data_IF_764975105619
#
_entry.id   IF_764975105619
#
_cell.length_a   1.000
_cell.length_b   1.000
_cell.length_c   1.000
_cell.angle_alpha   90.00
_cell.angle_beta   90.00
_cell.angle_gamma   90.00
#
_symmetry.space_group_name_H-M   'P 1'
#
loop_
_entity.id
_entity.type
_entity.pdbx_description
1 polymer ?
#
# COMPACT_ATOMS: atom_id res chain seq x y z
N UNK A 1 -30.34 3.27 10.00
CA UNK A 1 -29.34 2.20 9.76
C UNK A 1 -28.07 2.85 10.22
N UNK A 2 -26.99 1.81 10.74
CA UNK A 2 -25.47 2.58 11.56
C UNK A 2 -24.65 2.62 10.33
N UNK A 3 -23.86 3.56 10.10
CA UNK A 3 -22.91 3.81 9.14
C UNK A 3 -22.02 2.64 9.64
N UNK A 4 -21.57 1.99 8.16
CA UNK A 4 -20.80 1.26 8.20
C UNK A 4 -19.41 1.23 7.13
N UNK A 5 -18.03 0.97 8.00
CA UNK A 5 -16.88 1.20 7.32
C UNK A 5 -15.75 0.43 7.50
N UNK A 6 -15.01 0.20 6.03
CA UNK A 6 -13.88 -0.49 5.88
C UNK A 6 -12.67 -0.03 5.85
N UNK A 7 -11.85 -0.65 6.73
CA UNK A 7 -10.21 0.12 6.22
C UNK A 7 -9.33 -1.06 5.82
N UNK A 8 -8.41 -0.70 5.22
CA UNK A 8 -7.27 -1.35 4.57
C UNK A 8 -5.73 -1.68 5.56
N UNK A 9 -5.73 -2.35 6.10
CA UNK A 9 -4.87 -2.53 7.25
C UNK A 9 -3.62 -3.44 6.13
N UNK A 10 -2.51 -2.38 6.59
CA UNK A 10 -1.25 -3.12 5.72
C UNK A 10 -0.33 -3.35 7.05
N UNK A 11 1.40 -3.32 6.95
CA UNK A 11 2.51 -3.73 7.69
C UNK A 11 2.72 -1.92 8.08
N UNK A 12 1.79 -1.09 7.59
CA UNK A 12 2.28 0.38 8.22
C UNK A 12 1.24 0.86 9.90
N UNK A 13 0.36 -0.03 9.60
CA UNK A 13 -0.35 0.07 11.05
C UNK A 13 -0.88 1.19 11.79
N UNK A 14 -0.84 2.10 10.17
CA UNK A 14 -1.32 3.43 10.53
C UNK A 14 -2.78 3.19 10.45
N UNK A 15 -3.86 2.43 9.22
CA UNK A 15 -5.16 2.69 9.12
C UNK A 15 -5.71 1.84 10.76
N UNK A 16 -4.96 1.14 11.30
CA UNK A 16 -5.13 0.08 12.23
C UNK A 16 -5.46 0.51 13.33
N UNK A 17 -4.42 1.90 13.88
CA UNK A 17 -4.23 2.99 14.88
C UNK A 17 -5.29 3.81 14.66
N UNK A 18 -5.33 4.18 13.61
CA UNK A 18 -6.38 5.02 13.37
C UNK A 18 -7.97 4.76 13.69
N UNK A 19 -8.05 3.75 13.76
CA UNK A 19 -9.27 2.60 13.76
C UNK A 19 -9.95 2.75 15.12
N UNK A 20 -8.71 2.30 15.89
CA UNK A 20 -8.91 2.58 17.43
C UNK A 20 -9.14 3.58 18.02
N UNK A 21 -8.82 5.20 17.43
CA UNK A 21 -8.54 6.25 17.95
C UNK A 21 -10.61 6.28 17.43
N UNK A 22 -10.85 5.68 16.04
CA UNK A 22 -12.05 6.42 15.69
C UNK A 22 -13.13 5.75 16.18
N UNK A 23 -13.14 4.66 16.71
CA UNK A 23 -14.16 3.83 17.43
C UNK A 23 -14.23 4.29 18.62
N UNK A 24 -13.73 5.04 19.17
CA UNK A 24 -14.25 6.04 20.69
C UNK A 24 -14.73 6.87 20.31
N UNK A 25 -15.29 7.57 19.50
CA UNK A 25 -16.11 8.47 18.78
C UNK A 25 -17.05 8.51 17.58
N UNK A 26 -17.12 7.33 17.24
CA UNK A 26 -18.10 6.63 16.07
C UNK A 26 -19.26 5.18 16.53
N UNK A 27 -20.42 5.66 16.35
CA UNK A 27 -21.23 4.87 16.87
C UNK A 27 -21.53 4.08 15.30
N UNK A 28 -21.03 2.77 14.87
CA UNK A 28 -21.07 2.26 13.64
C UNK A 28 -20.34 0.68 13.55
N UNK A 29 -20.74 0.00 12.56
CA UNK A 29 -19.86 -1.20 12.56
C UNK A 29 -18.06 -0.59 11.61
N UNK A 30 -17.35 -1.07 12.19
CA UNK A 30 -15.80 -1.18 11.79
C UNK A 30 -15.69 -2.80 10.88
N UNK A 31 -15.37 -2.51 9.82
CA UNK A 31 -14.52 -3.91 9.40
C UNK A 31 -12.90 -3.83 8.78
N UNK A 32 -12.27 -5.09 8.76
CA UNK A 32 -10.79 -4.54 8.31
C UNK A 32 -10.52 -5.95 7.46
N UNK A 33 -9.43 -5.10 6.42
CA UNK A 33 -9.04 -6.05 5.02
C UNK A 33 -7.38 -6.20 6.09
N UNK A 34 -6.93 -7.41 6.41
CA UNK A 34 -5.58 -7.36 6.67
C UNK A 34 -4.22 -7.56 5.54
N UNK A 35 -3.34 -6.81 4.79
CA UNK A 35 -2.83 -7.20 3.55
C UNK A 35 -1.56 -7.15 4.63
N UNK A 36 -1.22 -8.49 5.14
CA UNK A 36 -0.06 -8.99 6.06
C UNK A 36 0.14 -10.17 5.93
N UNK A 37 1.82 -11.12 6.34
CA UNK A 37 2.70 -11.78 6.03
C UNK A 37 2.06 -13.18 7.54
N UNK A 38 1.81 -13.86 7.30
CA UNK A 38 2.00 -14.98 8.71
C UNK A 38 2.07 -15.15 10.14
N UNK A 39 3.31 -13.94 9.98
CA UNK A 39 3.72 -13.90 11.42
C UNK A 39 2.77 -12.54 12.17
N UNK A 40 3.14 -11.46 11.33
CA UNK A 40 2.19 -10.49 12.40
C UNK A 40 0.49 -10.91 12.31
N UNK A 41 -0.13 -11.68 11.53
CA UNK A 41 -1.62 -11.76 11.04
C UNK A 41 -2.14 -12.99 12.28
N UNK A 42 -1.06 -13.97 13.21
CA UNK A 42 -1.46 -14.22 14.78
C UNK A 42 -2.22 -13.47 15.41
N UNK A 43 -0.96 -11.88 15.33
CA UNK A 43 -1.53 -10.82 16.57
C UNK A 43 -3.14 -10.66 16.29
N UNK A 44 -3.51 -9.97 14.84
CA UNK A 44 -4.47 -9.35 14.35
C UNK A 44 -5.82 -10.13 14.62
N UNK A 45 -5.92 -12.03 14.66
CA UNK A 45 -6.49 -13.21 14.70
C UNK A 45 -7.10 -12.86 16.39
N UNK A 46 -6.07 -12.42 17.45
CA UNK A 46 -5.99 -12.15 19.14
C UNK A 46 -6.37 -11.29 19.51
N UNK A 47 -6.00 -9.83 18.65
CA UNK A 47 -6.53 -8.57 19.38
C UNK A 47 -7.75 -8.60 19.21
N UNK A 48 -8.04 -7.45 20.82
CA UNK A 48 -9.02 -6.83 20.84
C UNK A 48 -9.36 -4.84 21.11
N UNK A 49 -8.06 -4.92 20.57
CA UNK A 49 -7.82 -3.52 20.37
C UNK A 49 -9.22 -2.71 20.04
N UNK A 50 -9.23 -3.02 18.52
CA UNK A 50 -10.33 -2.85 17.92
C UNK A 50 -11.29 -3.43 17.46
N UNK A 51 -12.30 -2.90 17.90
CA UNK A 51 -13.58 -3.88 17.54
C UNK A 51 -13.98 -4.30 16.61
N UNK A 52 -13.49 -4.91 15.61
CA UNK A 52 -13.99 -5.26 14.45
C UNK A 52 -15.56 -5.96 13.81
N UNK A 53 -16.45 -5.64 13.49
CA UNK A 53 -17.20 -6.44 13.48
C UNK A 53 -17.02 -7.99 12.18
N UNK A 54 -16.21 -7.34 11.42
CA UNK A 54 -15.41 -8.63 10.98
C UNK A 54 -14.26 -8.18 10.03
N UNK A 55 -12.99 -8.69 10.22
CA UNK A 55 -11.68 -8.62 9.59
C UNK A 55 -11.59 -10.09 8.60
N UNK A 56 -10.99 -9.77 7.55
CA UNK A 56 -10.75 -10.25 6.41
C UNK A 56 -8.84 -10.48 6.46
N UNK A 57 -8.10 -11.96 5.88
CA UNK A 57 -6.72 -11.46 5.62
C UNK A 57 -6.78 -11.79 4.04
N UNK A 58 -5.86 -10.81 3.17
CA UNK A 58 -6.14 -10.72 2.32
C UNK A 58 -5.30 -12.24 1.39
N UNK A 59 -4.11 -12.38 1.51
CA UNK A 59 -3.77 -13.39 1.52
C UNK A 59 -4.42 -14.80 1.57
N UNK A 60 -5.22 -15.46 2.24
CA UNK A 60 -5.79 -16.40 2.23
C UNK A 60 -6.99 -16.45 1.23
N UNK A 61 -7.31 -15.61 0.82
CA UNK A 61 -8.11 -15.79 -0.46
C UNK A 61 -7.61 -15.73 -1.80
N UNK A 62 -6.42 -15.67 -2.30
CA UNK A 62 -5.93 -14.91 -3.14
C UNK A 62 -5.17 -16.51 -4.02
N UNK A 63 -4.83 -16.97 -4.62
CA UNK A 63 -4.99 -18.19 -5.33
C UNK A 63 -4.20 -17.90 -6.75
N UNK A 64 -2.84 -18.13 -7.51
CA UNK A 64 -2.14 -18.20 -8.15
C UNK A 64 -2.18 -19.24 -9.25
N UNK A 65 -2.56 -20.50 -8.70
CA UNK A 65 -2.56 -21.86 -9.81
C UNK A 65 -4.05 -22.36 -9.67
N UNK A 66 -5.06 -21.35 -10.64
CA UNK A 66 -6.63 -21.82 -10.74
C UNK A 66 -6.78 -22.12 -12.66
N UNK A 67 -7.18 -22.65 -12.87
CA UNK A 67 -8.43 -22.51 -14.19
C UNK A 67 -8.81 -20.90 -14.34
N UNK A 68 -8.44 -19.99 -14.90
CA UNK A 68 -9.11 -18.28 -15.12
C UNK A 68 -10.43 -18.53 -15.73
N UNK A 69 -11.31 -17.82 -15.37
CA UNK A 69 -12.69 -17.49 -16.01
C UNK A 69 -12.24 -16.00 -16.75
N UNK A 70 -11.43 -15.41 -17.96
CA UNK A 70 -11.36 -14.67 -18.88
C UNK A 70 -12.68 -14.11 -19.31
N UNK A 71 -14.05 -14.66 -19.03
CA UNK A 71 -15.32 -14.00 -19.48
C UNK A 71 -15.42 -13.07 -17.85
N UNK A 72 -15.29 -13.62 -16.95
CA UNK A 72 -15.62 -12.96 -15.71
C UNK A 72 -14.83 -11.96 -15.63
N UNK A 73 -13.18 -12.20 -16.06
CA UNK A 73 -12.05 -10.78 -15.67
C UNK A 73 -12.71 -9.75 -16.82
N UNK A 74 -13.40 -10.08 -17.76
CA UNK A 74 -14.02 -9.00 -18.86
C UNK A 74 -15.52 -8.27 -18.83
N UNK A 75 -16.04 -9.24 -17.62
CA UNK A 75 -17.07 -8.41 -17.03
C UNK A 75 -16.78 -7.68 -16.01
N UNK A 76 -15.34 -8.13 -14.85
CA UNK A 76 -15.28 -7.14 -13.95
C UNK A 76 -14.66 -5.62 -14.81
N UNK A 77 -13.83 -5.70 -15.74
CA UNK A 77 -13.62 -4.57 -16.57
C UNK A 77 -14.23 -3.86 -16.71
N UNK A 78 -15.54 -4.23 -17.54
CA UNK A 78 -16.71 -3.09 -17.60
C UNK A 78 -17.74 -2.82 -16.51
N UNK A 79 -17.96 -3.55 -15.75
CA UNK A 79 -18.68 -3.44 -14.57
C UNK A 79 -18.36 -2.47 -13.67
N UNK A 80 -16.26 -2.41 -13.45
CA UNK A 80 -15.78 -1.26 -12.80
C UNK A 80 -15.03 0.05 -13.34
N UNK A 81 -15.09 -0.78 -14.87
CA UNK A 81 -14.65 0.84 -15.54
C UNK A 81 -12.80 0.68 -15.36
N UNK A 82 -12.57 -0.23 -15.15
CA UNK A 82 -11.28 -0.74 -14.78
C UNK A 82 -10.30 -1.14 -16.51
N UNK A 83 -9.03 -0.98 -15.86
CA UNK A 83 -8.04 -1.82 -17.11
C UNK A 83 -7.04 -2.96 -15.73
N UNK A 84 -7.57 -3.65 -15.72
CA UNK A 84 -6.75 -4.85 -15.24
C UNK A 84 -5.49 -5.16 -15.85
N UNK A 85 -5.21 -4.97 -17.14
CA UNK A 85 -4.19 -5.12 -17.81
C UNK A 85 -3.10 -4.06 -17.29
N UNK A 86 -3.26 -3.02 -17.11
CA UNK A 86 -2.54 -1.99 -16.91
C UNK A 86 -2.19 -1.78 -15.55
N UNK A 87 -3.25 -2.70 -14.25
CA UNK A 87 -3.23 -2.66 -13.28
C UNK A 87 -1.67 -3.32 -12.68
N UNK A 88 -1.91 -4.47 -13.41
CA UNK A 88 -0.62 -5.75 -13.51
C UNK A 88 0.18 -5.53 -14.01
N UNK A 89 0.00 -4.76 -15.26
CA UNK A 89 1.70 -4.34 -15.52
C UNK A 89 2.60 -3.24 -15.10
N UNK A 90 1.47 -2.26 -14.03
CA UNK A 90 2.41 -0.91 -13.80
C UNK A 90 2.44 -1.87 -11.93
N UNK A 91 2.19 -3.35 -11.54
CA UNK A 91 2.62 -3.86 -10.13
C UNK A 91 3.67 -4.00 -9.44
N UNK A 92 4.17 -3.57 -8.74
CA UNK A 92 5.82 -3.98 -9.01
C UNK A 92 5.95 -5.16 -8.72
N UNK A 93 5.07 -6.18 -8.14
CA UNK A 93 5.24 -7.26 -7.99
C UNK A 93 5.08 -8.28 -9.93
N UNK A 94 3.74 -8.07 -10.03
CA UNK A 94 3.14 -8.98 -11.06
C UNK A 94 4.13 -8.52 -12.52
N UNK A 95 4.58 -7.31 -12.03
CA UNK A 95 5.31 -6.63 -13.86
C UNK A 95 6.24 -7.65 -13.88
N UNK A 96 6.93 -7.80 -14.85
CA UNK A 96 7.95 -8.67 -15.70
C UNK A 96 9.45 -7.74 -14.97
N UNK A 97 9.13 -6.50 -14.37
CA UNK A 97 10.88 -6.02 -13.40
C UNK A 97 10.87 -7.00 -12.19
N UNK A 98 10.08 -8.01 -11.96
CA UNK A 98 10.32 -8.92 -10.89
C UNK A 98 11.54 -9.31 -10.62
N UNK A 99 12.26 -9.25 -9.64
CA UNK A 99 13.81 -9.51 -9.58
C UNK A 99 13.80 -11.53 -9.12
N UNK A 100 12.25 -11.65 -8.36
CA UNK A 100 12.67 -12.56 -7.05
C UNK A 100 11.98 -13.74 -8.40
N UNK A 101 10.79 -13.60 -9.06
CA UNK A 101 10.07 -14.50 -9.46
C UNK A 101 8.94 -14.30 -11.27
N UNK A 102 8.94 -14.54 -12.31
CA UNK A 102 8.33 -14.45 -13.06
C UNK A 102 7.25 -14.86 -13.14
N UNK A 103 6.29 -14.16 -13.54
CA UNK A 103 4.76 -14.46 -13.38
C UNK A 103 4.09 -15.03 -15.06
N UNK A 104 3.52 -16.27 -15.31
CA UNK A 104 3.06 -16.28 -16.13
C UNK A 104 1.66 -15.57 -16.30
N UNK A 105 1.19 -15.03 -17.87
CA UNK A 105 0.06 -14.40 -17.49
C UNK A 105 -1.18 -15.16 -16.98
N UNK A 106 -0.88 -16.88 -16.90
CA UNK A 106 -1.96 -17.34 -15.77
C UNK A 106 -2.22 -17.12 -14.62
N UNK A 107 -1.13 -17.21 -14.14
CA UNK A 107 -0.60 -17.00 -12.58
C UNK A 107 -1.40 -15.26 -12.39
N UNK A 108 -0.73 -14.68 -13.42
CA UNK A 108 -1.46 -13.41 -12.77
C UNK A 108 -2.76 -13.36 -13.11
N UNK A 109 -3.34 -13.52 -14.20
CA UNK A 109 -5.07 -13.17 -14.41
C UNK A 109 -5.55 -14.53 -13.30
N UNK A 110 -4.67 -15.52 -12.64
CA UNK A 110 -5.53 -16.09 -11.74
C UNK A 110 -5.54 -15.33 -10.30
N UNK A 111 -4.32 -14.57 -9.94
CA UNK A 111 -4.30 -13.74 -8.85
C UNK A 111 -5.16 -12.78 -9.24
N UNK A 112 -5.53 -12.20 -10.16
CA UNK A 112 -6.54 -10.94 -10.41
C UNK A 112 -7.95 -11.55 -10.03
N UNK A 113 -8.20 -12.46 -10.89
CA UNK A 113 -9.45 -13.17 -10.75
C UNK A 113 -10.24 -13.38 -8.98
N UNK A 114 -9.01 -13.68 -8.38
CA UNK A 114 -9.07 -14.17 -6.88
C UNK A 114 -9.65 -12.79 -6.20
N UNK A 115 -8.61 -11.95 -6.48
CA UNK A 115 -8.61 -10.51 -6.06
C UNK A 115 -9.94 -9.58 -6.12
N UNK A 116 -10.31 -9.62 -7.56
CA UNK A 116 -11.79 -9.08 -7.97
C UNK A 116 -13.10 -10.38 -7.26
N UNK A 117 -12.80 -11.16 -6.92
CA UNK A 117 -13.73 -12.01 -6.29
C UNK A 117 -13.90 -12.05 -4.94
N UNK A 118 -12.79 -12.00 -4.32
CA UNK A 118 -12.99 -11.40 -3.31
C UNK A 118 -13.62 -10.51 -2.70
N UNK A 119 -12.78 -9.16 -3.21
CA UNK A 119 -13.31 -8.08 -3.12
C UNK A 119 -15.05 -7.91 -3.41
N UNK A 120 -15.61 -8.09 -4.78
CA UNK A 120 -17.05 -8.70 -4.69
C UNK A 120 -17.72 -9.17 -3.59
N UNK A 121 -17.35 -9.97 -2.86
CA UNK A 121 -17.75 -10.81 -2.15
C UNK A 121 -17.96 -9.84 -0.82
N UNK A 122 -17.11 -9.52 -0.52
CA UNK A 122 -16.54 -8.19 1.08
C UNK A 122 -17.80 -7.19 0.55
N UNK A 123 -18.06 -6.54 -0.24
CA UNK A 123 -18.41 -5.25 -0.82
C UNK A 123 -20.14 -5.82 -1.36
N UNK A 124 -20.46 -6.87 -1.69
CA UNK A 124 -21.61 -7.21 -1.53
C UNK A 124 -22.51 -7.65 -0.40
N UNK A 125 -21.57 -8.57 0.39
CA UNK A 125 -22.21 -8.63 1.81
C UNK A 125 -22.27 -7.69 3.11
N UNK A 126 -21.27 -6.94 2.92
CA UNK A 126 -21.28 -5.42 4.04
C UNK A 126 -21.78 -4.27 3.49
N UNK A 127 -21.51 -3.82 1.69
CA UNK A 127 -22.28 -2.85 1.18
C UNK A 127 -21.71 -1.47 2.74
N UNK A 128 -20.34 -1.44 2.46
CA UNK A 128 -19.95 -0.14 3.51
C UNK A 128 -20.30 1.39 3.04
N UNK A 129 -20.48 1.97 3.59
CA UNK A 129 -20.95 3.63 3.42
C UNK A 129 -19.31 4.38 3.13
N UNK A 130 -18.10 3.76 3.87
CA UNK A 130 -17.17 4.42 4.06
C UNK A 130 -15.77 3.17 3.41
N UNK A 131 -15.05 4.02 2.86
CA UNK A 131 -13.62 3.35 2.74
C UNK A 131 -12.65 4.01 3.28
N UNK A 132 -11.93 3.86 4.82
CA UNK A 132 -10.74 4.91 5.29
C UNK A 132 -9.47 4.00 4.70
N UNK A 133 -8.59 4.76 4.31
CA UNK A 133 -7.44 4.43 3.84
C UNK A 133 -6.44 5.38 3.72
N UNK A 134 -5.33 4.92 3.75
CA UNK A 134 -3.71 5.38 3.01
C UNK A 134 -3.94 5.73 2.15
N UNK A 135 -2.72 6.23 1.20
CA UNK A 135 -2.22 6.15 -0.41
C UNK A 135 -2.31 4.69 -0.87
N UNK A 136 -2.77 4.59 -2.01
CA UNK A 136 -2.95 3.20 -2.20
C UNK A 136 -1.48 2.70 -3.25
N UNK A 137 -0.74 2.32 -2.53
CA UNK A 137 0.94 2.24 -3.33
C UNK A 137 1.05 0.56 -4.13
N UNK A 138 0.36 -0.24 -3.91
CA UNK A 138 0.23 -1.40 -4.35
C UNK A 138 -0.99 -2.16 -5.07
N UNK A 139 -1.41 -2.90 -6.06
CA UNK A 139 -2.52 -2.80 -7.03
C UNK A 139 -3.35 -3.74 -6.28
N UNK A 140 -3.62 -4.46 -5.42
CA UNK A 140 -4.43 -4.86 -4.71
C UNK A 140 -5.22 -3.93 -3.98
N UNK A 141 -4.62 -3.16 -2.98
CA UNK A 141 -5.39 -1.59 -2.68
C UNK A 141 -5.67 -0.76 -3.40
N UNK A 142 -5.09 -0.37 -4.61
CA UNK A 142 -5.90 0.35 -5.54
C UNK A 142 -6.91 -0.37 -6.40
N UNK A 143 -6.74 -1.62 -6.83
CA UNK A 143 -7.80 -2.68 -7.05
C UNK A 143 -9.36 -2.30 -6.38
N UNK A 144 -8.99 -2.74 -4.91
CA UNK A 144 -10.00 -2.06 -3.70
C UNK A 144 -10.59 -1.12 -3.86
N UNK A 145 -9.50 0.39 -3.95
CA UNK A 145 -10.35 1.76 -3.83
C UNK A 145 -11.08 1.95 -5.18
N UNK A 146 -10.76 1.56 -6.53
CA UNK A 146 -11.37 1.71 -7.73
C UNK A 146 -12.52 1.04 -7.78
N UNK A 147 -12.42 -0.49 -6.83
CA UNK A 147 -13.89 -1.07 -6.67
C UNK A 147 -14.79 -0.43 -5.61
N UNK A 148 -14.72 0.20 -4.77
CA UNK A 148 -15.33 0.96 -3.66
C UNK A 148 -15.89 2.52 -4.63
N UNK A 149 -14.82 2.62 -4.96
CA UNK A 149 -15.32 4.13 -5.69
C UNK A 149 -16.42 4.22 -6.76
N UNK A 150 -16.54 3.08 -7.66
CA UNK A 150 -17.41 3.04 -8.61
C UNK A 150 -18.44 2.35 -8.28
N UNK A 151 -18.40 1.66 -6.79
CA UNK A 151 -19.73 1.34 -5.97
C UNK A 151 -21.03 2.83 -5.45
N UNK A 152 -19.76 3.68 -5.46
CA UNK A 152 -20.43 4.96 -5.02
C UNK A 152 -20.01 4.96 -3.50
N UNK A 153 -18.50 4.17 -3.14
CA UNK A 153 -18.68 4.08 -1.50
C UNK A 153 -17.83 5.35 -1.26
N UNK A 154 -17.80 6.21 -0.23
CA UNK A 154 -17.52 7.59 -0.28
C UNK A 154 -16.00 7.36 0.82
N UNK A 155 -15.18 8.02 -0.17
CA UNK A 155 -13.57 7.25 0.26
C UNK A 155 -13.11 8.76 1.13
N UNK A 156 -12.34 7.90 2.12
CA UNK A 156 -11.61 8.99 3.01
C UNK A 156 -9.91 8.57 3.01
N UNK A 157 -8.85 8.62 1.93
CA UNK A 157 -8.14 8.78 1.95
C UNK A 157 -7.31 9.73 2.61
N UNK A 158 -6.29 9.23 3.68
CA UNK A 158 -5.21 10.02 4.12
C UNK A 158 -3.58 10.86 3.70
N UNK A 159 -3.84 11.59 2.36
CA UNK A 159 -2.74 11.70 1.76
C UNK A 159 -1.52 12.64 2.28
N UNK A 160 -0.50 12.55 1.99
CA UNK A 160 0.69 13.59 2.69
C UNK A 160 0.93 14.32 1.68
N UNK A 161 0.98 15.54 2.27
CA UNK A 161 0.90 16.73 1.04
C UNK A 161 2.35 16.88 0.76
N UNK A 162 2.84 17.19 -0.32
CA UNK A 162 4.21 17.71 -0.70
C UNK A 162 4.95 18.27 -0.11
N UNK A 163 4.26 19.45 1.26
CA UNK A 163 4.55 20.33 1.98
C UNK A 163 5.33 19.69 3.12
N UNK A 164 6.45 19.97 4.18
CA UNK A 164 6.41 19.80 5.35
C UNK A 164 5.69 18.49 5.71
N UNK A 165 5.71 18.45 7.44
CA UNK A 165 4.65 16.67 7.42
C UNK A 165 2.75 16.75 7.55
N UNK A 166 2.72 17.37 6.31
CA UNK A 166 0.99 18.06 6.89
C UNK A 166 0.58 16.73 6.42
N UNK A 167 -0.62 16.44 6.08
CA UNK A 167 -1.74 15.63 5.46
C UNK A 167 -3.04 15.98 5.00
N UNK A 168 -3.40 15.31 4.23
CA UNK A 168 -5.02 15.62 3.91
C UNK A 168 -6.00 14.15 3.45
N UNK A 169 -7.17 14.72 3.92
CA UNK A 169 -8.55 13.44 3.21
C UNK A 169 -8.74 14.25 2.15
N UNK A 170 -8.71 13.02 1.29
CA UNK A 170 -10.17 13.31 -0.13
C UNK A 170 -10.24 12.21 -0.29
N UNK A 171 -10.79 11.83 -1.49
CA UNK A 171 -11.44 10.94 -2.36
C UNK A 171 -10.11 10.11 -3.22
N UNK A 172 -9.53 11.07 -3.92
CA UNK A 172 -8.04 10.51 -4.83
C UNK A 172 -7.31 11.02 -4.32
N UNK A 173 -6.06 9.88 -4.68
CA UNK A 173 -4.97 9.97 -4.18
C UNK A 173 -4.37 11.68 -5.05
N UNK A 174 -3.75 12.10 -4.36
CA UNK A 174 -3.37 13.64 -4.26
C UNK A 174 -4.18 14.44 -5.27
N UNK A 175 -5.10 14.53 -4.94
CA UNK A 175 -6.21 15.47 -5.11
C UNK A 175 -7.36 15.69 -4.11
N UNK A 176 -7.10 17.46 -3.90
CA UNK A 176 -7.95 18.14 -3.26
C UNK A 176 -9.17 17.93 -3.56
N UNK A 177 -10.48 17.68 -2.77
CA UNK A 177 -11.64 17.41 -2.84
C UNK A 177 -12.24 19.15 -2.84
N UNK A 178 -13.40 19.28 -4.61
CA UNK A 178 -13.69 20.52 -3.96
C UNK A 178 -12.96 21.76 -4.16
N UNK A 179 -12.13 21.78 -4.81
CA UNK A 179 -10.82 22.64 -5.62
C UNK A 179 -11.39 24.34 -5.35
N UNK A 180 -12.79 23.92 -6.48
CA UNK A 180 -13.10 24.99 -7.29
C UNK A 180 -14.16 25.97 -6.34
N UNK A 181 -14.35 25.04 -5.15
CA UNK A 181 -15.34 26.05 -3.82
C UNK A 181 -13.94 26.51 -3.17
N UNK A 182 -12.78 26.38 -3.25
CA UNK A 182 -12.30 27.26 -2.52
C UNK A 182 -12.15 28.62 -2.65
N UNK A 183 -12.30 29.36 -1.60
CA UNK A 183 -12.79 31.03 -2.45
C UNK A 183 -11.01 30.91 -1.74
N UNK A 184 -11.15 32.14 -3.16
CA UNK A 184 -9.18 32.41 -2.41
C UNK A 184 -9.82 33.91 -1.78
N UNK A 185 -9.12 33.59 -0.51
CA UNK A 185 -9.61 34.35 0.65
C UNK A 185 -8.08 35.36 1.19
N UNK A 186 -7.21 35.56 0.17
CA UNK A 186 -5.90 36.32 0.23
C UNK A 186 -5.74 36.34 -0.79
N UNK A 187 -5.90 37.90 -1.34
CA UNK A 187 -4.67 38.22 -2.47
C UNK A 187 -3.01 38.47 -1.94
N UNK A 188 -2.70 38.29 -0.97
CA UNK A 188 -1.39 38.97 -0.22
C UNK A 188 -0.36 38.20 -1.03
N UNK A 189 0.04 38.88 -2.05
CA UNK A 189 1.15 38.86 -3.73
C UNK A 189 2.49 38.20 -2.23
N UNK A 190 2.50 36.51 -2.34
CA UNK A 190 3.56 35.91 -2.11
C UNK A 190 4.33 36.42 -3.07
N UNK A 191 5.37 36.94 -2.93
CA UNK A 191 6.75 37.10 -3.81
C UNK A 191 7.22 35.54 -3.91
N UNK A 192 8.08 35.18 -5.31
CA UNK A 192 8.31 34.23 -5.61
C UNK A 192 9.69 33.95 -4.27
N UNK A 193 10.51 34.78 -4.21
CA UNK A 193 11.39 34.58 -2.79
C UNK A 193 10.48 33.77 -1.95
N UNK A 194 9.72 34.76 -1.43
CA UNK A 194 9.05 33.52 -0.31
C UNK A 194 8.86 32.44 -0.50
N UNK A 195 8.10 32.32 -1.35
CA UNK A 195 7.30 30.83 -1.73
C UNK A 195 8.90 29.89 -2.14
N UNK A 196 9.93 30.08 -2.55
CA UNK A 196 11.08 29.87 -2.70
C UNK A 196 11.77 29.13 -1.35
N UNK A 197 11.94 30.25 -0.33
CA UNK A 197 12.01 30.26 1.35
C UNK A 197 10.98 28.93 1.82
N UNK A 198 9.55 29.28 1.74
CA UNK A 198 8.60 28.49 2.00
C UNK A 198 9.25 27.23 1.68
N UNK A 199 9.23 26.80 0.62
CA UNK A 199 9.71 25.08 -0.46
C UNK A 199 11.22 24.67 0.48
N UNK A 200 11.93 25.26 0.86
CA UNK A 200 13.47 25.45 0.85
C UNK A 200 12.79 25.01 2.65
N UNK A 201 11.90 25.31 3.40
CA UNK A 201 12.11 25.16 4.62
C UNK A 201 10.67 24.02 5.19
N UNK A 202 10.11 23.83 3.88
CA UNK A 202 9.48 22.97 4.21
C UNK A 202 9.65 21.41 3.39
N UNK A 203 11.23 21.35 2.93
CA UNK A 203 11.34 20.20 1.96
C UNK A 203 11.79 18.79 3.02
N UNK A 204 10.81 18.15 2.62
CA UNK A 204 11.16 16.64 3.05
C UNK A 204 11.99 15.72 3.42
N UNK A 205 13.11 15.97 2.23
CA UNK A 205 13.86 15.51 2.49
C UNK A 205 15.22 15.68 3.40
N UNK A 206 14.49 16.92 4.00
CA UNK A 206 15.41 17.51 5.07
C UNK A 206 15.19 16.77 6.51
N UNK A 207 13.86 16.19 6.57
CA UNK A 207 13.11 15.54 7.53
C UNK A 207 13.72 13.96 7.27
N UNK A 208 13.68 13.67 6.35
CA UNK A 208 14.23 12.16 5.53
C UNK A 208 15.65 12.42 6.05
N UNK A 209 16.67 12.66 5.98
CA UNK A 209 17.86 12.88 5.96
C UNK A 209 18.22 12.49 7.58
N UNK A 210 17.53 13.53 8.91
CA UNK A 210 17.68 13.61 9.91
C UNK A 210 17.14 11.84 10.38
N UNK A 211 15.82 11.50 10.13
CA UNK A 211 15.56 10.29 10.53
C UNK A 211 16.28 9.04 10.26
N UNK A 212 17.20 8.99 9.06
CA UNK A 212 18.01 7.91 8.44
C UNK A 212 19.21 8.11 9.24
N UNK A 213 19.96 9.08 9.62
CA UNK A 213 21.00 9.36 10.47
C UNK A 213 20.68 8.99 11.77
N UNK A 214 19.82 9.33 12.21
CA UNK A 214 19.31 8.81 13.63
C UNK A 214 18.93 7.48 13.91
N UNK A 215 18.75 6.28 12.75
CA UNK A 215 18.20 5.27 12.47
C UNK A 215 19.86 4.36 11.76
N UNK A 216 20.66 4.89 11.49
CA UNK A 216 21.46 4.02 10.89
C UNK A 216 22.30 3.65 12.17
N UNK A 217 21.48 2.13 11.93
CA UNK A 217 22.00 0.70 13.01
C UNK A 217 23.66 0.47 12.22
N UNK A 218 24.69 0.54 13.81
CA UNK A 218 26.18 -0.59 13.47
C UNK A 218 25.98 -1.10 12.74
N UNK A 219 27.31 -1.67 11.66
CA UNK A 219 27.07 -2.72 10.73
C UNK A 219 26.80 -4.19 11.40
N UNK A 220 27.51 -3.96 12.50
CA UNK A 220 26.85 -5.48 13.49
C UNK A 220 25.80 -5.90 13.86
N UNK A 221 24.88 -4.84 13.89
CA UNK A 221 23.32 -4.87 14.08
C UNK A 221 23.16 -5.16 12.65
N UNK A 222 23.10 -5.27 11.12
CA UNK A 222 22.91 -5.87 10.45
C UNK A 222 22.98 -7.00 10.23
N UNK A 223 24.54 -7.74 10.59
CA UNK A 223 25.22 -9.10 10.23
C UNK A 223 24.27 -9.58 11.16
N UNK A 224 24.01 -9.37 12.43
CA UNK A 224 23.01 -10.00 13.21
C UNK A 224 21.16 -10.11 12.85
N UNK A 225 21.25 -8.93 11.99
CA UNK A 225 19.72 -9.28 11.22
C UNK A 225 19.84 -10.59 10.06
N UNK A 226 20.96 -10.30 9.64
CA UNK A 226 20.67 -11.45 8.29
C UNK A 226 21.07 -12.75 8.79
N UNK A 227 21.84 -13.02 9.87
CA UNK A 227 21.81 -14.48 10.72
C UNK A 227 20.49 -14.30 11.00
N UNK A 228 19.84 -13.62 11.27
CA UNK A 228 18.43 -13.98 12.17
C UNK A 228 17.37 -13.84 11.29
N UNK A 229 17.17 -13.58 9.68
CA UNK A 229 16.72 -13.67 8.69
C UNK A 229 16.68 -15.44 8.04
N UNK A 230 18.17 -15.34 8.36
CA UNK A 230 18.70 -16.81 7.58
C UNK A 230 18.33 -17.95 8.39
N UNK A 231 17.70 -17.69 9.68
CA UNK A 231 17.56 -18.62 10.72
C UNK A 231 15.93 -19.03 10.34
N UNK A 232 15.16 -17.66 10.37
CA UNK A 232 13.27 -18.02 10.35
C UNK A 232 13.11 -18.67 9.73
N UNK A 233 11.67 -18.84 9.62
CA UNK A 233 10.74 -19.48 8.91
C UNK A 233 10.73 -18.56 7.73
N UNK A 234 10.37 -19.19 6.34
CA UNK A 234 10.04 -18.70 5.43
C UNK A 234 8.86 -19.05 4.62
N UNK A 235 7.89 -19.64 4.99
CA UNK A 235 6.46 -19.74 4.55
C UNK A 235 5.94 -19.08 3.93
N UNK A 236 6.34 -17.80 3.67
CA UNK A 236 5.52 -16.81 2.92
C UNK A 236 5.55 -17.57 1.33
N UNK A 237 7.10 -17.53 0.92
CA UNK A 237 7.15 -18.14 0.06
C UNK A 237 5.83 -19.04 -1.20
N UNK A 238 5.39 -19.86 -0.06
CA UNK A 238 4.25 -20.70 -0.36
C UNK A 238 2.94 -20.14 -0.45
N UNK A 239 2.81 -19.30 0.20
CA UNK A 239 0.80 -18.84 0.26
C UNK A 239 0.69 -17.47 0.12
N UNK A 240 2.29 -16.93 -0.04
CA UNK A 240 2.04 -14.88 -0.89
C UNK A 240 2.58 -14.80 -1.80
N UNK A 241 1.48 -14.83 -3.06
CA UNK A 241 2.40 -14.63 -4.32
C UNK A 241 3.44 -13.46 -4.51
N UNK A 242 2.98 -12.34 -3.50
CA UNK A 242 3.98 -11.17 -3.41
C UNK A 242 5.42 -11.88 -3.01
N UNK A 243 5.50 -12.58 -2.35
CA UNK A 243 6.65 -13.43 -1.80
C UNK A 243 7.61 -14.82 -2.64
N UNK A 244 7.14 -15.15 -3.77
CA UNK A 244 7.40 -15.76 -4.76
C UNK A 244 8.69 -15.74 -5.16
N UNK A 245 9.48 -16.87 -5.37
CA UNK A 245 10.79 -17.10 -5.41
C UNK A 245 11.53 -16.12 -4.54
N UNK A 246 11.26 -15.54 -3.54
CA UNK A 246 12.16 -14.94 -2.51
C UNK A 246 12.82 -15.83 -1.21
N UNK A 247 13.88 -16.59 -2.04
CA UNK A 247 14.58 -17.18 -1.20
C UNK A 247 15.19 -16.77 -0.96
N UNK A 248 15.89 -17.23 0.61
CA UNK A 248 16.99 -16.58 1.61
C UNK A 248 18.43 -16.04 0.79
N UNK A 249 18.40 -17.21 0.48
CA UNK A 249 20.22 -16.80 0.03
C UNK A 249 19.64 -15.75 -1.03
N UNK A 250 18.84 -16.08 -2.14
CA UNK A 250 18.65 -15.07 -3.22
C UNK A 250 18.57 -13.54 -3.10
N UNK A 251 18.14 -13.50 -1.62
CA UNK A 251 17.40 -12.04 -0.99
C UNK A 251 18.77 -11.44 -0.71
N UNK A 252 19.02 -12.26 0.28
CA UNK A 252 21.08 -12.00 0.56
C UNK A 252 22.03 -10.95 -0.21
N UNK A 253 21.71 -12.72 -1.76
CA UNK A 253 23.27 -12.10 -2.94
C UNK A 253 22.96 -10.97 -3.52
N UNK A 254 21.10 -10.26 -3.54
CA UNK A 254 20.88 -9.35 -4.21
C UNK A 254 20.53 -8.73 -3.13
N UNK A 255 20.48 -8.41 -2.34
CA UNK A 255 20.64 -7.17 -1.07
C UNK A 255 22.17 -6.38 -1.22
N UNK A 256 22.78 -7.56 -1.53
CA UNK A 256 24.55 -7.42 -1.92
C UNK A 256 24.79 -6.79 -3.44
N UNK A 257 24.36 -7.17 -4.21
CA UNK A 257 24.04 -6.82 -5.90
C UNK A 257 23.72 -5.42 -5.78
N UNK A 258 22.66 -5.15 -5.28
CA UNK A 258 22.16 -3.99 -4.98
C UNK A 258 22.79 -2.73 -4.43
N UNK A 259 23.52 -3.15 -3.68
CA UNK A 259 24.62 -2.57 -2.50
C UNK A 259 25.90 -2.07 -3.64
N UNK A 260 26.37 -2.66 -4.07
CA UNK A 260 27.11 -2.71 -4.78
C UNK A 260 26.88 -1.54 -6.32
N UNK A 261 25.60 -1.67 -7.00
CA UNK A 261 25.35 -1.17 -7.85
C UNK A 261 24.86 0.55 -7.35
N UNK A 262 24.32 0.23 -6.32
CA UNK A 262 24.33 1.80 -5.18
C UNK A 262 25.39 2.84 -5.69
N UNK A 263 26.78 2.03 -5.11
CA UNK A 263 27.77 2.94 -5.08
C UNK A 263 28.39 3.04 -5.94
N UNK A 264 28.29 2.50 -7.65
CA UNK A 264 28.59 2.62 -8.91
C UNK A 264 28.18 3.68 -9.54
N UNK A 265 26.52 3.44 -9.24
CA UNK A 265 25.89 4.67 -9.57
C UNK A 265 26.35 5.96 -8.76
N UNK A 266 26.32 5.83 -7.43
CA UNK A 266 26.63 7.40 -6.68
C UNK A 266 27.97 7.71 -7.18
N UNK A 267 29.08 7.27 -7.60
CA UNK A 267 30.56 7.47 -8.21
C UNK A 267 30.30 8.15 -9.30
N UNK A 268 29.36 8.06 -10.40
CA UNK A 268 28.91 7.68 -11.57
C UNK A 268 28.75 9.74 -11.72
N UNK A 269 27.34 9.26 -10.79
CA UNK A 269 26.83 10.74 -10.18
C UNK A 269 28.23 11.79 -9.93
N UNK A 270 28.64 11.71 -9.05
CA UNK A 270 29.89 12.16 -8.16
C UNK A 270 30.47 12.65 -8.73
N UNK A 271 31.06 11.88 -10.16
CA UNK A 271 31.90 11.95 -11.41
C UNK A 271 31.58 13.37 -12.26
N UNK A 272 30.32 12.56 -12.64
CA UNK A 272 29.81 13.24 -14.01
C UNK A 272 28.95 14.21 -14.07
N UNK A 273 27.97 14.27 -13.15
CA UNK A 273 26.31 14.99 -12.88
C UNK A 273 26.40 16.05 -11.87
N UNK A 274 27.30 16.06 -11.01
CA UNK A 274 27.64 17.31 -10.08
C UNK A 274 28.82 18.04 -10.00
#
# INVERSE_FOLDING_TARGET
>A
MTDKIIFWCSADLLPYCLSYFFQKKFDGDLFGIYDLTNKPKEFFKEQNLVNFSKVWFYHDHIKSKNKVDMKYLKQINEKYNLDLQELTKNDRILNKYNEYYDFSDNEINSIIESECKFFEKILDEIEPNYFITTETTLQPHHLFYKMCKKRGIKILMLNHANWKKLCYISQKRHKIDNVNELKQTNNDLISFKEIQNLFEESRISKYHKKFHNELKSSQIILIKAAIKFLLSKNDNIKTHYTYFGRNKFKVLIKEFQDRIKKNNRKKFIDEKLL
#
